data_IF_090467229478
#
_entry.id   IF_090467229478
#
_cell.length_a   1.000
_cell.length_b   1.000
_cell.length_c   1.000
_cell.angle_alpha   90.00
_cell.angle_beta   90.00
_cell.angle_gamma   90.00
#
_symmetry.space_group_name_H-M   'P 1'
#
loop_
_entity.id
_entity.type
_entity.pdbx_description
1 polymer ?
#
# COMPACT_ATOMS: atom_id res chain seq x y z
N UNK A 1 -28.67 -3.30 26.33
CA UNK A 1 -28.23 -3.68 24.85
C UNK A 1 -27.69 -5.14 24.96
N UNK A 2 -28.08 -5.77 24.23
CA UNK A 2 -27.39 -7.22 24.23
C UNK A 2 -26.03 -7.27 23.41
N UNK A 3 -24.65 -7.62 23.70
CA UNK A 3 -23.80 -7.77 23.15
C UNK A 3 -23.96 -8.59 21.75
N UNK A 4 -24.65 -7.94 20.80
CA UNK A 4 -25.15 -8.75 19.63
C UNK A 4 -23.45 -7.94 18.62
N UNK A 5 -22.70 -9.26 18.27
CA UNK A 5 -21.56 -9.19 17.64
C UNK A 5 -20.55 -7.99 17.39
N UNK A 6 -19.66 -8.14 17.88
CA UNK A 6 -18.21 -7.27 17.79
C UNK A 6 -18.07 -7.47 16.16
N UNK A 7 -18.77 -6.70 15.27
CA UNK A 7 -17.88 -6.84 13.48
C UNK A 7 -16.79 -6.72 13.57
N UNK A 8 -16.02 -6.18 14.09
CA UNK A 8 -14.42 -5.68 14.11
C UNK A 8 -13.42 -6.81 14.47
N UNK A 9 -13.69 -7.99 14.81
CA UNK A 9 -12.97 -8.92 15.20
C UNK A 9 -13.30 -10.25 14.07
N UNK A 10 -12.00 -10.67 13.60
CA UNK A 10 -12.13 -11.62 12.49
C UNK A 10 -11.19 -13.03 12.98
N UNK A 11 -11.38 -13.75 12.66
CA UNK A 11 -10.28 -15.14 13.17
C UNK A 11 -9.52 -15.50 11.45
N UNK A 12 -8.49 -15.32 11.63
CA UNK A 12 -7.57 -16.02 10.73
C UNK A 12 -6.80 -17.29 11.03
N UNK A 13 -7.44 -17.93 10.33
CA UNK A 13 -6.56 -19.71 9.94
C UNK A 13 -5.63 -19.73 9.30
N UNK A 14 -4.30 -20.50 10.15
CA UNK A 14 -2.87 -20.34 9.45
C UNK A 14 -3.34 -21.83 8.57
N UNK A 15 -2.34 -21.25 7.93
CA UNK A 15 -1.99 -23.00 6.64
C UNK A 15 -1.56 -23.84 7.37
N UNK A 16 -1.74 -24.68 7.59
CA UNK A 16 -0.98 -26.30 8.46
C UNK A 16 0.18 -26.85 7.53
N UNK A 17 -0.18 -26.39 6.06
CA UNK A 17 1.07 -27.34 5.06
C UNK A 17 0.78 -28.99 4.63
N UNK A 18 -0.73 -29.24 5.62
CA UNK A 18 -0.87 -30.55 4.75
C UNK A 18 -1.85 -30.50 4.41
N UNK A 19 -3.19 -29.83 4.78
CA UNK A 19 -4.77 -29.51 4.03
C UNK A 19 -4.84 -28.40 3.43
N UNK A 20 -4.09 -27.84 4.62
CA UNK A 20 -4.27 -25.74 4.18
C UNK A 20 -3.31 -25.11 3.82
N UNK A 21 -2.79 -24.97 2.18
CA UNK A 21 -1.60 -24.58 2.13
C UNK A 21 -1.97 -23.38 2.07
N UNK A 22 -2.69 -22.27 2.30
CA UNK A 22 -2.88 -20.83 2.00
C UNK A 22 -4.07 -20.90 3.04
N UNK A 23 -3.69 -20.05 4.22
CA UNK A 23 -4.51 -19.36 5.57
C UNK A 23 -5.77 -18.60 5.16
N UNK A 24 -6.91 -18.92 5.40
CA UNK A 24 -7.96 -18.03 5.68
C UNK A 24 -8.72 -17.25 6.26
N UNK A 25 -9.44 -16.23 6.23
CA UNK A 25 -10.42 -15.87 7.07
C UNK A 25 -11.36 -15.68 7.02
N UNK A 26 -11.94 -15.98 8.60
CA UNK A 26 -13.49 -17.12 9.14
C UNK A 26 -13.89 -15.95 10.15
N UNK A 27 -15.15 -16.22 10.28
CA UNK A 27 -15.93 -15.11 11.54
C UNK A 27 -15.26 -15.58 12.81
N UNK A 28 -15.41 -14.67 13.88
CA UNK A 28 -15.18 -15.40 15.19
C UNK A 28 -15.69 -16.58 15.58
N UNK A 29 -15.25 -17.52 16.18
CA UNK A 29 -15.60 -18.72 16.64
C UNK A 29 -15.75 -18.73 18.13
N UNK A 30 -16.56 -18.80 19.24
CA UNK A 30 -16.62 -18.98 20.74
C UNK A 30 -15.79 -19.82 21.17
N UNK A 31 -15.79 -21.14 20.21
CA UNK A 31 -15.06 -22.03 20.52
C UNK A 31 -13.85 -22.27 20.31
N UNK A 32 -13.33 -21.07 19.64
CA UNK A 32 -11.37 -21.29 19.96
C UNK A 32 -10.78 -20.37 20.79
N UNK A 33 -11.62 -19.79 21.63
CA UNK A 33 -10.69 -18.61 21.88
C UNK A 33 -10.61 -18.96 23.90
N UNK A 34 -11.54 -20.28 24.43
CA UNK A 34 -11.09 -20.86 25.53
C UNK A 34 -9.70 -21.75 25.65
N UNK A 35 -8.87 -21.38 25.67
CA UNK A 35 -7.47 -21.71 25.83
C UNK A 35 -7.70 -22.62 27.28
N UNK A 36 -8.54 -22.21 28.44
CA UNK A 36 -8.76 -23.51 29.37
C UNK A 36 -10.39 -23.17 29.45
N UNK A 37 -10.84 -24.58 28.76
CA UNK A 37 -12.59 -25.42 29.46
C UNK A 37 -12.21 -26.95 29.26
N UNK A 38 -11.70 -27.35 30.50
CA UNK A 38 -11.53 -28.83 30.71
C UNK A 38 -13.05 -29.25 30.62
N UNK A 39 -13.31 -29.67 29.08
CA UNK A 39 -14.44 -30.57 28.76
C UNK A 39 -13.79 -32.11 28.13
N UNK A 40 -13.05 -32.64 28.57
CA UNK A 40 -12.44 -34.10 27.62
C UNK A 40 -12.92 -34.84 27.27
N UNK A 41 -14.48 -34.27 26.74
CA UNK A 41 -15.43 -35.31 26.08
C UNK A 41 -15.41 -35.41 24.85
N UNK A 42 -14.57 -34.67 23.75
CA UNK A 42 -15.27 -34.23 22.29
C UNK A 42 -13.72 -34.33 21.60
N UNK A 43 -12.35 -34.90 22.04
CA UNK A 43 -11.76 -35.37 20.99
C UNK A 43 -12.33 -36.25 19.91
N UNK A 44 -13.03 -35.75 19.05
CA UNK A 44 -12.95 -36.46 17.84
C UNK A 44 -12.23 -35.62 16.88
N UNK A 45 -11.02 -36.12 16.60
CA UNK A 45 -10.22 -35.96 15.10
C UNK A 45 -10.30 -34.72 14.33
N UNK A 46 -10.47 -33.89 14.82
CA UNK A 46 -10.46 -32.53 13.82
C UNK A 46 -9.02 -31.97 14.33
N UNK A 47 -8.07 -32.20 13.25
CA UNK A 47 -6.92 -31.45 13.59
C UNK A 47 -7.04 -29.96 13.77
N UNK A 48 -6.31 -29.72 15.19
CA UNK A 48 -6.34 -28.63 16.41
C UNK A 48 -6.14 -27.72 15.10
N UNK A 49 -7.06 -26.24 13.99
CA UNK A 49 -6.32 -25.22 13.23
C UNK A 49 -6.14 -24.48 14.19
N UNK A 50 -4.53 -23.75 13.91
CA UNK A 50 -4.08 -22.65 14.54
C UNK A 50 -4.79 -21.31 14.23
N UNK A 51 -5.09 -20.85 15.10
CA UNK A 51 -6.07 -19.39 14.59
C UNK A 51 -5.54 -18.37 15.55
N UNK A 52 -5.43 -16.90 14.33
CA UNK A 52 -4.85 -15.84 15.22
C UNK A 52 -6.09 -14.89 14.47
N UNK A 53 -6.43 -14.30 16.10
CA UNK A 53 -7.69 -13.58 16.09
C UNK A 53 -7.19 -11.97 16.00
N UNK A 54 -8.06 -11.35 15.18
CA UNK A 54 -7.29 -9.94 15.37
C UNK A 54 -8.36 -8.85 14.99
N UNK A 55 -8.33 -8.11 15.68
CA UNK A 55 -9.29 -6.87 15.77
C UNK A 55 -8.87 -5.55 15.41
N UNK A 56 -8.23 -4.45 16.30
CA UNK A 56 -7.60 -3.30 16.32
C UNK A 56 -6.93 -3.29 14.82
N UNK A 57 -5.32 -4.53 15.25
CA UNK A 57 -4.27 -4.51 14.24
C UNK A 57 -4.48 -4.10 13.08
N UNK A 58 -5.86 -4.15 12.50
CA UNK A 58 -6.70 -4.21 10.71
C UNK A 58 -6.76 -3.37 10.01
N UNK A 59 -7.09 -1.62 11.56
CA UNK A 59 -7.08 -1.23 11.15
C UNK A 59 -5.57 0.20 11.75
N UNK A 60 -5.51 -0.22 12.58
CA UNK A 60 -4.11 0.28 12.99
C UNK A 60 -3.08 -0.08 12.37
N UNK A 61 -2.54 -1.02 11.77
CA UNK A 61 -1.04 -1.03 10.77
C UNK A 61 -1.47 -0.26 9.47
N UNK A 62 -2.64 -0.23 8.74
CA UNK A 62 -2.30 0.76 7.48
C UNK A 62 -2.63 2.44 7.46
N UNK A 63 -3.12 2.49 8.94
CA UNK A 63 -2.78 3.46 9.52
C UNK A 63 -1.92 4.64 9.91
N UNK A 64 -0.26 3.61 10.13
CA UNK A 64 0.82 3.90 10.46
C UNK A 64 1.37 4.58 9.20
N UNK A 65 0.78 4.55 7.82
CA UNK A 65 1.32 5.23 6.92
C UNK A 65 0.63 6.58 6.63
N UNK A 66 -0.30 6.95 7.39
CA UNK A 66 -1.30 8.11 7.16
C UNK A 66 -0.65 8.81 9.01
N UNK A 67 -0.20 8.17 10.31
CA UNK A 67 -0.16 8.73 11.26
C UNK A 67 1.31 8.00 11.91
N UNK A 68 2.65 8.26 10.92
CA UNK A 68 3.48 6.94 11.53
C UNK A 68 3.74 7.40 13.47
N UNK A 69 3.21 8.65 14.10
CA UNK A 69 3.60 8.96 15.69
C UNK A 69 2.58 7.70 16.52
N UNK A 70 1.64 7.09 15.35
CA UNK A 70 0.93 5.71 16.90
C UNK A 70 1.84 5.10 17.18
N UNK A 71 3.19 4.81 16.68
CA UNK A 71 4.26 3.52 17.10
C UNK A 71 5.49 4.99 17.55
N UNK A 72 5.35 5.79 17.03
CA UNK A 72 6.72 6.95 18.04
C UNK A 72 7.60 7.02 16.79
N UNK A 73 6.88 6.91 15.78
CA UNK A 73 8.04 7.87 14.76
C UNK A 73 7.73 9.10 14.24
N UNK A 74 8.52 10.06 14.55
CA UNK A 74 8.27 11.31 14.13
C UNK A 74 8.94 11.83 12.56
N UNK A 75 7.61 11.33 11.96
CA UNK A 75 7.87 11.53 10.66
C UNK A 75 6.60 11.76 10.03
N UNK A 76 6.36 12.46 9.12
CA UNK A 76 5.12 12.90 8.32
C UNK A 76 4.40 11.86 7.49
N UNK A 77 3.39 11.55 8.21
CA UNK A 77 2.42 10.77 7.51
C UNK A 77 2.39 11.03 6.11
N UNK A 78 1.70 10.18 4.58
CA UNK A 78 1.40 10.00 3.31
C UNK A 78 0.99 11.19 3.35
N UNK A 79 0.03 11.56 3.62
CA UNK A 79 -0.95 13.25 2.88
C UNK A 79 -0.17 14.35 3.17
N UNK A 80 0.77 14.36 3.99
CA UNK A 80 1.35 15.87 4.62
C UNK A 80 2.75 15.38 3.57
N UNK A 81 3.35 14.84 3.47
CA UNK A 81 4.31 14.54 2.93
C UNK A 81 4.43 14.94 1.46
N UNK A 82 3.24 14.30 0.91
CA UNK A 82 2.93 15.11 -0.69
C UNK A 82 2.78 16.63 -0.35
N UNK A 83 1.58 16.70 0.60
CA UNK A 83 1.61 18.29 0.59
C UNK A 83 2.58 19.23 0.91
N UNK A 84 3.82 19.18 1.73
CA UNK A 84 5.22 19.32 1.95
C UNK A 84 5.65 19.13 0.39
N UNK A 85 6.09 18.09 -0.06
CA UNK A 85 6.65 18.24 -1.49
C UNK A 85 6.10 19.20 -2.64
N UNK A 86 4.36 19.11 -2.75
CA UNK A 86 4.03 20.13 -3.52
C UNK A 86 4.36 21.59 -3.23
N UNK A 87 3.87 21.95 -1.94
CA UNK A 87 4.21 23.28 -1.29
C UNK A 87 5.74 23.73 -1.74
N UNK A 88 6.48 23.25 -1.93
CA UNK A 88 8.12 23.47 -1.87
C UNK A 88 8.17 23.97 -3.45
N UNK A 89 7.03 23.29 -4.68
CA UNK A 89 7.30 24.06 -5.84
C UNK A 89 6.65 25.55 -6.15
N UNK A 90 6.99 25.99 -6.91
CA UNK A 90 6.74 27.79 -7.69
C UNK A 90 4.78 27.07 -7.52
N UNK A 91 4.23 28.27 -7.12
CA UNK A 91 2.62 28.29 -6.85
C UNK A 91 1.68 27.52 -8.20
N UNK A 92 2.18 28.50 -9.33
CA UNK A 92 1.78 28.04 -10.58
C UNK A 92 1.60 26.49 -10.86
N UNK A 93 2.45 25.96 -10.59
CA UNK A 93 2.51 24.34 -10.89
C UNK A 93 1.71 23.64 -10.22
N UNK A 94 1.51 24.61 -8.99
CA UNK A 94 0.63 23.11 -8.08
C UNK A 94 -0.71 22.85 -8.44
N UNK A 95 -1.42 23.35 -8.55
CA UNK A 95 -2.66 22.84 -8.95
C UNK A 95 -2.43 21.88 -10.29
N UNK A 96 -1.91 21.50 -10.95
CA UNK A 96 -1.36 20.87 -12.16
C UNK A 96 -1.05 19.07 -11.20
N UNK A 97 -0.17 19.04 -10.83
CA UNK A 97 0.34 18.67 -10.05
C UNK A 97 -0.91 17.46 -8.80
N UNK A 98 -1.35 18.46 -7.79
CA UNK A 98 -2.86 17.41 -6.86
C UNK A 98 -3.94 17.09 -8.35
N UNK A 99 -3.80 17.77 -9.51
CA UNK A 99 -4.55 16.98 -10.74
C UNK A 99 -4.43 15.61 -10.92
N UNK A 100 -2.89 15.25 -10.98
CA UNK A 100 -2.18 14.15 -11.54
C UNK A 100 -1.43 13.31 -10.27
N UNK A 101 -2.07 13.21 -9.48
CA UNK A 101 -1.56 11.55 -8.62
C UNK A 101 -1.93 10.14 -9.27
N UNK A 102 -1.36 9.52 -9.36
CA UNK A 102 -1.33 8.27 -9.29
C UNK A 102 -0.55 7.78 -8.33
N UNK A 103 -1.35 6.58 -7.87
CA UNK A 103 -1.28 5.79 -6.51
C UNK A 103 -0.48 4.53 -7.40
N UNK A 104 0.74 3.77 -6.98
CA UNK A 104 1.54 2.87 -7.30
C UNK A 104 1.96 1.71 -6.16
N UNK A 105 2.12 0.73 -5.88
CA UNK A 105 2.52 -0.30 -5.28
C UNK A 105 1.38 -1.19 -4.53
N UNK A 106 1.84 -2.22 -4.03
CA UNK A 106 1.01 -3.01 -2.92
C UNK A 106 0.08 -2.18 -1.63
N UNK A 107 0.55 -1.29 -1.41
CA UNK A 107 -0.34 -0.20 -0.02
C UNK A 107 -1.01 0.41 -0.67
N UNK A 108 -1.35 0.92 -1.83
CA UNK A 108 -2.87 1.33 -2.88
C UNK A 108 -3.70 0.43 -2.55
N UNK A 109 -3.62 -0.98 -2.26
CA UNK A 109 -4.21 -1.78 -1.93
C UNK A 109 -5.63 -2.55 -0.82
N UNK A 110 -4.77 -1.34 0.09
CA UNK A 110 -5.69 -1.17 1.33
C UNK A 110 -7.08 -0.92 1.22
N UNK A 111 -8.45 -1.17 1.40
CA UNK A 111 -9.56 -0.98 1.61
C UNK A 111 -9.71 0.82 1.53
N UNK A 112 -10.25 1.60 1.22
CA UNK A 112 -10.84 3.31 1.05
C UNK A 112 -9.07 3.65 1.26
N UNK A 113 -8.23 3.14 0.70
CA UNK A 113 -7.08 4.20 0.55
C UNK A 113 -6.81 5.19 -0.01
N UNK A 114 -7.68 5.24 -1.24
CA UNK A 114 -7.46 6.53 -1.63
C UNK A 114 -8.60 7.02 -1.22
N UNK A 115 -9.58 7.42 -0.91
CA UNK A 115 -10.98 8.37 -0.39
C UNK A 115 -10.39 8.76 0.73
N UNK A 116 -9.39 7.97 1.34
CA UNK A 116 -8.57 8.18 2.59
C UNK A 116 -7.75 9.41 2.66
N UNK A 117 -6.45 8.86 1.60
CA UNK A 117 -5.86 9.99 1.14
C UNK A 117 -6.52 11.45 0.46
N UNK A 118 -7.56 10.90 -0.27
CA UNK A 118 -8.29 12.16 -0.85
C UNK A 118 -8.73 12.92 0.43
N UNK A 119 -9.51 12.92 0.79
CA UNK A 119 -9.78 13.27 2.26
C UNK A 119 -9.00 14.20 3.01
N UNK A 120 -7.82 13.48 3.31
CA UNK A 120 -6.78 13.79 3.80
C UNK A 120 -6.25 15.64 3.36
N UNK A 121 -5.73 15.51 1.74
CA UNK A 121 -5.38 16.20 1.03
C UNK A 121 -6.17 17.61 0.64
N UNK A 122 -7.40 17.21 0.77
CA UNK A 122 -8.65 17.88 0.52
C UNK A 122 -8.50 18.80 1.78
N UNK A 123 -8.18 18.36 3.17
CA UNK A 123 -8.52 19.24 4.39
C UNK A 123 -6.89 20.19 4.56
N UNK A 124 -5.95 19.80 3.58
CA UNK A 124 -4.78 20.83 3.61
C UNK A 124 -4.96 21.65 2.67
N UNK A 125 -5.14 21.25 1.68
CA UNK A 125 -4.76 22.09 -0.24
C UNK A 125 -6.23 23.36 0.24
N UNK A 126 -5.94 24.37 -0.98
CA UNK A 126 -7.14 25.77 -1.21
C UNK A 126 -7.92 24.81 -1.75
N UNK A 127 -9.16 25.12 -1.81
CA UNK A 127 -10.48 24.69 -2.36
C UNK A 127 -10.88 24.26 -3.73
N UNK A 128 -9.59 25.85 -4.21
CA UNK A 128 -9.88 25.50 -5.58
C UNK A 128 -9.11 24.91 -6.62
N UNK A 129 -8.11 24.13 -5.89
CA UNK A 129 -7.34 23.10 -6.31
C UNK A 129 -8.11 21.81 -7.25
N UNK A 130 -7.83 21.59 -8.14
CA UNK A 130 -8.70 20.22 -8.32
C UNK A 130 -7.79 19.28 -7.63
N UNK A 131 -8.43 18.24 -6.84
CA UNK A 131 -7.25 17.35 -6.64
C UNK A 131 -8.21 15.88 -7.69
N UNK A 132 -7.19 14.92 -8.20
CA UNK A 132 -7.72 13.81 -9.18
C UNK A 132 -6.52 12.68 -8.51
N UNK A 133 -7.03 11.76 -7.88
CA UNK A 133 -6.39 10.33 -7.73
C UNK A 133 -6.32 9.30 -8.54
N UNK A 134 -5.53 9.00 -9.42
CA UNK A 134 -5.88 8.21 -10.07
C UNK A 134 -5.07 6.53 -9.62
N UNK A 135 -5.86 5.71 -9.45
CA UNK A 135 -5.50 4.47 -8.92
C UNK A 135 -5.86 3.45 -9.94
N UNK A 136 -4.42 3.04 -10.66
CA UNK A 136 -4.77 1.47 -11.86
C UNK A 136 -4.91 0.08 -11.15
N UNK A 137 -5.81 -0.43 -12.32
CA UNK A 137 -6.43 -1.88 -11.68
C UNK A 137 -5.80 -3.10 -11.30
N UNK A 138 -3.75 -2.50 -11.49
CA UNK A 138 -3.47 -3.31 -11.08
C UNK A 138 -1.75 -2.23 -10.52
N UNK A 139 -2.05 -2.00 -9.55
CA UNK A 139 -1.34 -0.91 -9.04
C UNK A 139 0.39 -1.55 -8.45
N UNK A 140 0.14 -2.66 -8.18
CA UNK A 140 1.40 -3.70 -8.27
C UNK A 140 2.51 -3.85 -9.40
N UNK A 141 2.05 -4.20 -10.20
CA UNK A 141 2.26 -4.50 -11.46
C UNK A 141 2.39 -3.17 -12.66
N UNK A 142 2.22 -1.87 -12.01
CA UNK A 142 2.16 -1.01 -13.35
C UNK A 142 3.27 0.20 -13.23
N UNK A 143 4.00 -0.67 -12.59
CA UNK A 143 5.22 0.57 -12.98
C UNK A 143 6.54 -0.78 -14.01
N UNK A 144 5.96 -1.94 -13.78
CA UNK A 144 6.33 -2.91 -15.02
C UNK A 144 5.78 -2.55 -16.12
N UNK A 145 4.69 -2.72 -16.52
CA UNK A 145 3.76 -2.42 -17.72
C UNK A 145 4.18 -1.17 -18.05
N UNK A 146 4.30 -0.25 -17.39
CA UNK A 146 4.82 1.06 -17.83
C UNK A 146 6.20 0.81 -18.48
N UNK A 147 7.10 0.31 -18.00
CA UNK A 147 8.20 0.01 -18.44
C UNK A 147 8.16 -0.82 -19.80
N UNK A 148 7.41 -1.96 -19.81
CA UNK A 148 7.24 -2.33 -21.05
C UNK A 148 6.60 -2.05 -22.01
N UNK A 149 5.41 -0.86 -22.07
CA UNK A 149 4.57 0.30 -22.84
C UNK A 149 6.49 1.35 -23.29
N UNK A 150 7.09 1.64 -22.29
CA UNK A 150 8.36 2.44 -22.60
C UNK A 150 8.83 1.82 -23.86
N UNK A 151 9.30 -0.03 -23.73
CA UNK A 151 10.63 -0.22 -24.57
C UNK A 151 9.89 -0.90 -25.78
N UNK A 152 8.39 -0.77 -25.73
CA UNK A 152 7.84 -0.90 -27.38
C UNK A 152 7.54 0.55 -27.82
N UNK A 153 8.00 1.83 -27.28
CA UNK A 153 7.79 2.88 -28.10
C UNK A 153 8.70 3.07 -29.16
N UNK A 154 8.76 4.01 -30.21
CA UNK A 154 10.09 4.26 -30.45
C UNK A 154 11.02 4.90 -30.49
N UNK A 155 10.50 5.86 -29.66
CA UNK A 155 11.44 6.58 -29.04
C UNK A 155 11.87 5.86 -28.22
N UNK A 156 12.32 4.47 -27.96
CA UNK A 156 12.91 3.57 -26.48
C UNK A 156 14.74 3.71 -27.06
N UNK A 157 15.14 3.38 -28.25
CA UNK A 157 16.25 3.76 -28.67
C UNK A 157 17.17 4.80 -28.17
N UNK A 158 16.28 6.26 -28.03
CA UNK A 158 16.98 7.41 -27.72
C UNK A 158 17.26 7.19 -26.44
N UNK A 159 16.71 6.33 -25.33
CA UNK A 159 16.43 6.65 -23.60
C UNK A 159 18.01 5.48 -23.58
N UNK A 160 18.33 4.38 -24.57
CA UNK A 160 19.22 3.39 -24.09
C UNK A 160 20.82 4.06 -24.34
N UNK A 161 21.37 3.96 -23.10
CA UNK A 161 23.35 3.63 -23.95
C UNK A 161 23.69 2.19 -24.21
N UNK A 162 24.44 2.51 -25.22
CA UNK A 162 25.08 1.88 -26.44
C UNK A 162 25.99 1.40 -25.43
N UNK A 163 26.77 -0.03 -25.60
CA UNK A 163 28.09 -0.41 -24.96
C UNK A 163 29.13 0.75 -25.95
N UNK A 164 29.05 0.98 -26.92
CA UNK A 164 29.81 1.79 -27.79
C UNK A 164 30.35 3.11 -27.09
N UNK A 165 28.88 4.09 -26.35
CA UNK A 165 28.57 5.34 -25.82
C UNK A 165 29.64 4.95 -24.25
N UNK A 166 28.76 3.88 -23.29
CA UNK A 166 29.62 3.65 -22.33
C UNK A 166 31.04 3.30 -22.44
N UNK A 167 31.63 2.52 -23.16
CA UNK A 167 33.40 2.08 -23.36
C UNK A 167 34.21 3.87 -23.93
N UNK A 168 33.55 4.46 -24.72
CA UNK A 168 34.17 5.93 -24.70
C UNK A 168 34.03 6.89 -23.55
N UNK A 169 32.82 6.66 -23.03
CA UNK A 169 32.53 7.68 -21.83
C UNK A 169 32.10 7.50 -20.36
N UNK A 170 32.59 6.02 -20.05
CA UNK A 170 32.23 5.63 -18.94
C UNK A 170 31.01 5.52 -18.25
N UNK A 171 30.62 5.81 -16.72
CA UNK A 171 29.74 6.14 -16.24
C UNK A 171 28.96 7.58 -16.35
N UNK A 172 29.59 8.51 -16.61
CA UNK A 172 29.37 9.89 -17.22
C UNK A 172 27.92 10.29 -17.89
N UNK A 173 28.12 8.90 -19.22
CA UNK A 173 27.28 8.99 -19.69
C UNK A 173 25.94 8.46 -19.15
N UNK A 174 25.82 7.51 -18.27
CA UNK A 174 24.58 7.03 -17.19
C UNK A 174 23.94 8.21 -16.98
N UNK A 175 24.96 8.99 -16.28
CA UNK A 175 24.89 10.21 -15.11
C UNK A 175 23.61 11.33 -16.56
N UNK A 176 24.41 11.26 -16.82
CA UNK A 176 24.16 12.96 -18.44
C UNK A 176 23.03 12.63 -18.79
N UNK A 177 22.64 11.00 -18.91
CA UNK A 177 21.32 10.34 -19.48
C UNK A 177 19.95 10.31 -19.07
N UNK A 178 20.69 10.11 -17.17
CA UNK A 178 19.51 9.38 -16.58
C UNK A 178 19.60 10.12 -15.47
N UNK A 179 20.28 10.59 -15.39
CA UNK A 179 20.37 11.68 -14.01
C UNK A 179 20.21 13.47 -14.09
N UNK A 180 20.80 13.62 -14.88
CA UNK A 180 21.00 15.07 -14.92
C UNK A 180 19.67 15.67 -16.12
N UNK A 181 18.70 15.06 -16.38
CA UNK A 181 17.39 15.80 -17.07
C UNK A 181 16.18 15.56 -16.24
N UNK A 182 16.73 15.34 -14.81
CA UNK A 182 15.35 14.85 -14.29
C UNK A 182 15.12 16.30 -13.45
#
# INVERSE_FOLDING_TARGET
LPLSENTNSIDYVLPDYNEIKQGYVQSPSSLIYNGNTADSSKKNATKQQQVVRMNVERFTIPEILFRPSIIGIDQAGIAESIYNSVEELPEHIRPSLYNNILLTGGNCLFPNFKERLENELRSMIKDDYPIRITLPENPITHALNAGVTLTNSSDYANYCVTKREYDEHGVSICHRKFTDNS
#
